data_IF_218579791769
#
_entry.id   IF_218579791769
#
_cell.length_a   1.000
_cell.length_b   1.000
_cell.length_c   1.000
_cell.angle_alpha   90.00
_cell.angle_beta   90.00
_cell.angle_gamma   90.00
#
_symmetry.space_group_name_H-M   'P 1'
#
loop_
_entity.id
_entity.type
_entity.pdbx_description
1 polymer ?
#
# COMPACT_ATOMS: atom_id res chain seq x y z
N UNK A 1 51.32 32.88 -2.56
CA UNK A 1 50.78 33.50 -1.31
C UNK A 1 49.97 34.35 -1.89
N UNK A 2 49.74 34.97 -3.21
CA UNK A 2 48.18 35.34 -3.58
C UNK A 2 47.11 34.78 -3.69
N UNK A 3 47.11 33.71 -4.30
CA UNK A 3 46.30 32.52 -4.54
C UNK A 3 46.03 31.71 -3.69
N UNK A 4 46.79 31.64 -2.16
CA UNK A 4 46.11 30.78 -0.94
C UNK A 4 45.54 31.46 -0.62
N UNK A 5 45.40 32.92 -0.74
CA UNK A 5 44.89 34.02 0.43
C UNK A 5 43.33 34.11 -0.84
N UNK A 6 43.08 33.99 -2.34
CA UNK A 6 42.21 34.11 -3.20
C UNK A 6 41.06 33.02 -2.36
N UNK A 7 41.55 31.44 -2.43
CA UNK A 7 41.26 30.70 -2.04
C UNK A 7 40.57 30.28 -0.57
N UNK A 8 41.36 30.92 0.55
CA UNK A 8 40.45 31.28 2.20
C UNK A 8 39.47 32.25 1.77
N UNK A 9 39.71 33.53 1.22
CA UNK A 9 37.95 34.05 0.85
C UNK A 9 37.10 33.52 -0.08
N UNK A 10 37.41 32.47 -0.56
CA UNK A 10 36.50 31.43 -1.16
C UNK A 10 35.55 30.36 -0.42
N UNK A 11 36.39 29.92 0.06
CA UNK A 11 36.33 28.71 1.44
C UNK A 11 34.98 29.53 2.19
N UNK A 12 35.31 31.07 3.02
CA UNK A 12 34.73 31.54 3.50
C UNK A 12 33.05 32.33 2.94
N UNK A 13 33.46 32.42 1.38
CA UNK A 13 32.56 33.20 1.34
C UNK A 13 31.07 31.60 0.87
N UNK A 14 31.48 30.80 0.61
CA UNK A 14 30.69 29.58 0.14
C UNK A 14 29.70 28.92 1.81
N UNK A 15 30.21 29.40 3.11
CA UNK A 15 29.92 28.93 4.37
C UNK A 15 28.88 30.11 5.23
N UNK A 16 28.52 31.47 4.04
CA UNK A 16 27.44 32.53 4.84
C UNK A 16 26.01 32.36 3.87
N UNK A 17 26.09 31.49 3.08
CA UNK A 17 24.82 31.76 1.99
C UNK A 17 23.46 31.01 2.76
N UNK A 18 23.73 29.78 4.04
CA UNK A 18 21.97 29.45 4.47
C UNK A 18 21.78 30.07 5.92
N UNK A 19 22.28 31.10 6.13
CA UNK A 19 21.36 32.00 7.42
C UNK A 19 20.13 32.21 7.30
N UNK A 20 19.45 31.65 7.52
CA UNK A 20 17.98 32.50 8.16
C UNK A 20 16.82 33.21 7.49
N UNK A 21 15.99 32.86 6.53
CA UNK A 21 14.65 33.68 6.42
C UNK A 21 13.72 32.86 7.72
N UNK A 22 13.31 33.91 8.46
CA UNK A 22 12.25 33.37 9.44
C UNK A 22 10.71 33.80 8.61
N UNK A 23 9.67 32.50 8.55
CA UNK A 23 8.59 32.71 8.59
C UNK A 23 7.84 32.99 9.12
N UNK A 24 6.78 34.69 8.96
CA UNK A 24 5.91 35.03 9.63
C UNK A 24 4.69 33.80 10.21
N UNK A 25 4.63 33.93 11.77
CA UNK A 25 3.82 33.34 12.73
C UNK A 25 2.02 33.64 12.16
N UNK A 26 1.17 32.88 11.58
CA UNK A 26 -0.38 32.67 12.46
C UNK A 26 -0.42 31.42 13.18
N UNK A 27 -1.52 31.16 14.15
CA UNK A 27 -1.56 30.33 14.54
C UNK A 27 -2.72 29.32 13.90
N UNK A 28 -2.83 27.73 14.62
CA UNK A 28 -3.80 27.67 15.87
C UNK A 28 -3.91 25.98 16.10
N UNK A 29 -3.39 25.81 17.32
CA UNK A 29 -3.73 24.46 18.03
C UNK A 29 -3.44 23.32 17.65
N UNK A 30 -2.42 22.87 18.24
CA UNK A 30 -2.66 20.84 18.55
C UNK A 30 -1.79 20.88 19.93
N UNK A 31 -3.08 20.11 20.69
CA UNK A 31 -2.62 20.07 22.19
C UNK A 31 -2.03 18.92 22.47
N UNK A 32 -1.02 19.15 22.95
CA UNK A 32 -0.37 18.16 24.34
C UNK A 32 -0.13 16.32 24.19
N UNK A 33 1.09 16.45 24.25
CA UNK A 33 1.77 15.25 24.97
C UNK A 33 3.32 15.24 25.19
N UNK A 34 3.17 15.22 25.97
CA UNK A 34 4.66 15.44 26.87
C UNK A 34 5.79 14.45 26.84
N UNK A 35 7.28 15.15 26.50
CA UNK A 35 8.22 14.81 27.06
C UNK A 35 8.53 13.14 27.75
N UNK A 36 9.08 12.36 27.05
CA UNK A 36 10.81 12.26 27.71
C UNK A 36 11.87 11.48 26.69
N UNK A 37 12.89 12.34 26.65
CA UNK A 37 14.51 11.70 25.49
C UNK A 37 15.03 10.36 26.27
N UNK A 38 15.52 9.86 25.96
CA UNK A 38 17.11 9.10 25.90
C UNK A 38 17.55 8.29 26.86
N UNK A 39 17.92 7.14 27.09
CA UNK A 39 19.10 6.48 27.48
C UNK A 39 19.35 5.67 26.66
N UNK A 40 20.60 5.39 26.52
CA UNK A 40 21.44 4.57 25.70
C UNK A 40 21.26 3.06 25.96
N UNK A 41 22.32 2.20 24.88
CA UNK A 41 22.68 0.81 24.57
C UNK A 41 23.92 0.68 25.73
N UNK A 42 23.63 -0.69 26.08
CA UNK A 42 24.61 -1.83 25.88
C UNK A 42 24.50 -2.75 26.92
N UNK A 43 24.12 -4.33 26.27
CA UNK A 43 24.78 -5.77 26.59
C UNK A 43 24.75 -6.46 27.86
N UNK A 44 24.36 -7.30 27.84
CA UNK A 44 24.64 -8.70 28.78
C UNK A 44 23.63 -9.26 29.67
N UNK A 45 23.24 -10.26 29.46
CA UNK A 45 22.69 -11.74 30.15
C UNK A 45 21.82 -11.76 31.27
N UNK A 46 20.97 -13.25 30.53
CA UNK A 46 20.09 -14.49 31.13
C UNK A 46 19.73 -14.41 32.71
N UNK A 47 18.21 -14.64 32.24
CA UNK A 47 17.76 -15.49 33.42
C UNK A 47 16.41 -14.70 34.33
N UNK A 48 15.72 -15.27 33.11
CA UNK A 48 13.77 -15.49 33.90
C UNK A 48 13.55 -14.91 35.75
N UNK A 49 11.91 -14.61 34.78
CA UNK A 49 10.87 -15.01 35.55
C UNK A 49 9.47 -14.38 35.66
N UNK A 50 8.75 -15.41 35.00
CA UNK A 50 7.24 -15.38 34.99
C UNK A 50 6.24 -14.52 35.53
N UNK A 51 5.71 -13.02 34.85
CA UNK A 51 4.83 -12.41 34.85
C UNK A 51 3.67 -12.24 33.95
N UNK A 52 3.84 -12.73 32.86
CA UNK A 52 2.33 -12.68 31.93
C UNK A 52 1.84 -13.78 31.28
N UNK A 53 1.96 -15.22 32.07
CA UNK A 53 1.36 -16.48 31.29
C UNK A 53 -0.12 -16.17 32.07
N UNK A 54 -1.20 -15.31 32.66
CA UNK A 54 -2.03 -15.51 33.07
C UNK A 54 -3.59 -14.84 32.46
N UNK A 55 -3.45 -14.11 31.10
CA UNK A 55 -4.45 -13.43 30.38
C UNK A 55 -5.04 -14.26 29.39
N UNK A 56 -4.34 -15.75 29.02
CA UNK A 56 -4.52 -16.42 27.82
C UNK A 56 -5.52 -17.13 27.94
N UNK A 57 -6.71 -17.24 29.14
CA UNK A 57 -7.64 -18.56 29.13
C UNK A 57 -8.61 -17.85 27.99
N UNK A 58 -8.43 -18.41 27.04
CA UNK A 58 -9.41 -19.43 25.90
C UNK A 58 -10.24 -18.59 26.19
N UNK A 59 -10.76 -17.62 25.67
CA UNK A 59 -11.80 -17.12 24.75
C UNK A 59 -12.00 -18.27 23.01
N UNK A 60 -12.46 -19.35 24.27
CA UNK A 60 -12.55 -20.61 23.04
C UNK A 60 -13.43 -19.73 21.39
N UNK A 61 -13.10 -19.67 20.62
CA UNK A 61 -12.67 -19.31 19.28
C UNK A 61 -14.10 -20.04 18.76
N UNK A 62 -15.06 -20.15 18.85
CA UNK A 62 -16.18 -20.44 17.88
C UNK A 62 -15.55 -20.94 16.29
N UNK A 63 -15.36 -21.72 16.37
CA UNK A 63 -14.52 -22.22 14.69
C UNK A 63 -15.73 -22.07 13.68
N UNK A 64 -15.32 -20.46 13.16
CA UNK A 64 -15.96 -19.89 11.87
C UNK A 64 -16.37 -20.92 10.68
N UNK A 65 -17.40 -21.42 10.19
CA UNK A 65 -17.53 -22.26 9.29
C UNK A 65 -16.62 -21.98 8.09
N UNK A 66 -15.98 -23.21 8.29
CA UNK A 66 -14.81 -23.45 7.20
C UNK A 66 -15.32 -23.57 6.24
N UNK A 67 -14.88 -22.03 5.01
CA UNK A 67 -15.12 -22.32 3.29
C UNK A 67 -13.89 -22.79 2.37
N UNK A 68 -14.23 -23.16 1.72
CA UNK A 68 -13.66 -23.40 0.88
C UNK A 68 -12.68 -22.59 -0.30
N UNK A 69 -13.48 -21.65 -0.27
CA UNK A 69 -12.91 -20.21 -0.53
C UNK A 69 -13.04 -18.66 0.43
N UNK A 70 -12.04 -17.65 -0.24
CA UNK A 70 -12.34 -16.55 0.65
C UNK A 70 -12.78 -15.70 -0.97
N UNK A 71 -13.74 -14.28 -0.15
CA UNK A 71 -14.53 -13.51 -0.95
C UNK A 71 -14.17 -12.19 -0.16
N UNK A 72 -13.70 -10.60 -1.18
CA UNK A 72 -13.66 -9.69 -1.08
C UNK A 72 -14.60 -9.00 -2.06
N UNK A 73 -15.30 -8.40 -1.65
CA UNK A 73 -16.17 -6.90 -2.37
C UNK A 73 -15.97 -6.02 -2.43
N UNK A 74 -15.44 -5.22 -2.86
CA UNK A 74 -15.11 -3.74 -2.84
C UNK A 74 -16.80 -2.81 -3.58
N UNK A 75 -17.02 -2.11 -3.16
CA UNK A 75 -18.82 -1.74 -3.29
C UNK A 75 -18.24 0.18 -3.83
N UNK A 76 -18.96 0.35 -5.16
CA UNK A 76 -18.83 1.85 -5.60
C UNK A 76 -17.73 2.14 -5.41
N UNK A 77 -16.04 1.58 -5.72
CA UNK A 77 -14.74 2.15 -5.11
C UNK A 77 -14.15 3.80 -6.48
N UNK A 78 -13.64 4.40 -5.87
CA UNK A 78 -13.53 5.54 -6.72
C UNK A 78 -12.17 5.50 -7.67
N UNK A 79 -12.52 4.60 -8.42
CA UNK A 79 -11.35 3.86 -9.71
C UNK A 79 -11.91 3.62 -10.57
N UNK A 80 -11.06 3.94 -12.00
CA UNK A 80 -11.75 3.12 -13.18
C UNK A 80 -11.84 1.93 -13.64
N UNK A 81 -12.86 1.70 -14.23
CA UNK A 81 -12.98 0.17 -14.79
C UNK A 81 -11.70 -0.05 -15.82
N UNK A 82 -11.28 0.95 -16.63
CA UNK A 82 -10.37 0.21 -17.56
C UNK A 82 -8.87 0.09 -16.77
N UNK A 83 -8.56 0.88 -15.66
CA UNK A 83 -7.41 0.23 -14.79
C UNK A 83 -7.51 -0.70 -13.80
N UNK A 84 -9.06 -0.81 -13.23
CA UNK A 84 -9.24 -2.23 -12.36
C UNK A 84 -8.87 -3.53 -13.61
N UNK A 85 -9.50 -3.45 -14.58
CA UNK A 85 -9.09 -4.50 -15.59
C UNK A 85 -8.08 -5.26 -15.71
N UNK A 86 -7.34 -4.04 -15.62
CA UNK A 86 -5.70 -4.38 -16.17
C UNK A 86 -5.09 -4.67 -14.73
N UNK A 87 -4.92 -3.98 -13.59
CA UNK A 87 -4.73 -4.32 -12.42
C UNK A 87 -5.39 -6.15 -12.17
N UNK A 88 -6.14 -6.24 -12.13
CA UNK A 88 -7.12 -7.70 -11.90
C UNK A 88 -6.67 -8.66 -13.00
N UNK A 89 -6.22 -8.64 -14.10
CA UNK A 89 -5.02 -9.38 -14.49
C UNK A 89 -3.94 -9.77 -14.43
N UNK A 90 -3.26 -8.54 -14.11
CA UNK A 90 -2.25 -8.44 -13.40
C UNK A 90 -1.63 -9.52 -12.03
N UNK A 91 -2.35 -9.41 -11.21
CA UNK A 91 -2.77 -9.81 -9.97
C UNK A 91 -3.05 -11.30 -10.38
N UNK A 92 -4.06 -11.83 -11.40
CA UNK A 92 -4.84 -13.17 -11.21
C UNK A 92 -3.44 -13.84 -11.19
N UNK A 93 -3.62 -15.60 -10.61
CA UNK A 93 -2.76 -16.30 -10.66
C UNK A 93 -1.97 -15.97 -9.37
N UNK A 94 -1.94 -14.87 -9.12
CA UNK A 94 -1.20 -15.20 -7.64
C UNK A 94 -1.36 -15.12 -6.61
N UNK A 95 -0.41 -15.73 -5.75
CA UNK A 95 -0.14 -15.29 -4.39
C UNK A 95 -0.67 -14.18 -3.75
N UNK A 96 -1.20 -14.00 -2.66
CA UNK A 96 -1.83 -12.52 -1.99
C UNK A 96 -0.62 -12.01 -1.82
N UNK A 97 -0.28 -12.26 -1.26
CA UNK A 97 1.19 -11.67 -0.92
C UNK A 97 2.47 -11.01 -1.98
N UNK A 98 2.82 -11.97 -2.99
CA UNK A 98 2.92 -11.52 -4.06
C UNK A 98 2.06 -10.60 -4.66
N UNK A 99 1.17 -10.35 -5.00
CA UNK A 99 0.22 -9.56 -5.77
C UNK A 99 0.25 -8.20 -4.96
N UNK A 100 0.20 -8.16 -3.51
CA UNK A 100 0.95 -6.80 -2.29
C UNK A 100 2.02 -6.56 -3.09
N UNK A 101 2.88 -7.18 -2.69
CA UNK A 101 4.85 -6.76 -3.31
C UNK A 101 4.87 -6.26 -4.65
N UNK A 102 3.72 -7.03 -5.62
CA UNK A 102 4.34 -6.31 -7.04
C UNK A 102 2.92 -5.23 -6.90
N UNK A 103 2.29 -4.89 -5.87
CA UNK A 103 1.39 -3.15 -6.43
C UNK A 103 2.04 -2.20 -5.64
N UNK A 104 2.94 -3.02 -4.56
CA UNK A 104 3.92 -2.08 -4.01
C UNK A 104 4.73 -1.52 -4.99
N UNK A 105 5.50 -2.00 -5.34
CA UNK A 105 6.35 -1.88 -6.80
C UNK A 105 5.49 -1.09 -7.69
N UNK A 106 4.40 -0.86 -8.32
CA UNK A 106 3.55 0.13 -8.99
C UNK A 106 3.45 1.03 -8.51
N UNK A 107 3.47 1.06 -7.16
CA UNK A 107 3.23 2.61 -6.27
C UNK A 107 4.54 3.36 -6.31
N UNK A 108 5.58 2.70 -6.04
CA UNK A 108 7.13 3.07 -6.50
C UNK A 108 7.41 3.43 -7.96
N UNK A 109 6.51 3.36 -9.39
CA UNK A 109 6.39 3.23 -10.38
C UNK A 109 7.66 2.41 -11.12
N UNK A 110 8.41 1.49 -10.11
CA UNK A 110 9.27 0.42 -10.20
C UNK A 110 8.99 -0.59 -11.79
N UNK A 111 7.52 -1.35 -11.36
CA UNK A 111 6.47 -2.15 -11.92
C UNK A 111 5.46 -1.32 -12.45
N UNK A 112 5.84 -1.53 -14.36
CA UNK A 112 4.49 -1.00 -14.75
C UNK A 112 3.49 -1.98 -15.00
N UNK A 113 2.19 -2.16 -15.07
CA UNK A 113 0.96 -2.77 -15.64
C UNK A 113 0.52 -2.88 -16.39
N UNK A 114 0.47 -4.15 -17.20
CA UNK A 114 0.54 -4.01 -19.17
C UNK A 114 -0.91 -3.41 -19.22
N UNK A 115 -1.01 -2.25 -20.51
CA UNK A 115 -2.38 -2.09 -20.43
C UNK A 115 -2.63 -2.32 -21.76
N UNK A 116 -4.26 -2.37 -22.29
CA UNK A 116 -4.05 -2.23 -24.06
C UNK A 116 -4.64 -0.65 -24.07
N UNK A 117 -4.04 -0.73 -25.01
CA UNK A 117 -4.73 1.10 -25.71
C UNK A 117 -3.78 2.11 -26.47
N UNK A 118 -4.23 3.03 -26.83
CA UNK A 118 -3.70 4.56 -26.93
C UNK A 118 -2.99 5.00 -25.63
N UNK A 119 -1.34 3.91 -24.77
CA UNK A 119 -0.68 4.20 -23.78
C UNK A 119 0.83 4.10 -24.61
N UNK A 120 1.55 4.88 -24.26
CA UNK A 120 3.04 5.30 -24.06
C UNK A 120 3.58 3.47 -23.77
N UNK A 121 4.52 2.73 -24.71
CA UNK A 121 5.10 2.41 -24.30
C UNK A 121 6.16 2.30 -22.82
N UNK A 122 6.27 1.54 -22.09
CA UNK A 122 7.22 1.20 -20.82
C UNK A 122 8.50 0.10 -21.18
N UNK A 123 9.66 0.27 -20.53
CA UNK A 123 10.45 -0.38 -20.17
C UNK A 123 10.27 -1.59 -19.73
N UNK A 124 10.53 -2.48 -20.31
CA UNK A 124 10.23 -3.98 -20.23
C UNK A 124 9.57 -4.70 -21.13
N UNK A 125 9.29 -5.88 -20.59
CA UNK A 125 8.54 -7.16 -21.86
C UNK A 125 7.18 -6.84 -21.75
N UNK A 126 6.73 -5.39 -22.14
CA UNK A 126 5.41 -5.54 -22.09
C UNK A 126 5.59 -4.15 -23.21
N UNK A 127 4.58 -4.63 -24.43
CA UNK A 127 4.02 -3.38 -25.46
C UNK A 127 3.88 -2.10 -24.66
N UNK A 128 2.73 -1.97 -24.16
CA UNK A 128 2.38 -0.93 -23.21
C UNK A 128 1.77 -0.47 -22.19
N UNK A 129 2.31 0.38 -21.54
CA UNK A 129 1.66 0.10 -19.74
C UNK A 129 1.59 1.81 -19.26
N UNK A 130 0.99 1.27 -17.47
CA UNK A 130 0.67 2.27 -16.83
C UNK A 130 1.09 2.43 -15.54
N UNK A 131 1.06 3.27 -14.49
CA UNK A 131 1.56 2.91 -13.55
C UNK A 131 -0.06 3.82 -12.63
N UNK A 132 -1.15 2.81 -12.32
CA UNK A 132 -2.08 3.02 -11.55
C UNK A 132 -2.35 2.98 -10.54
N UNK A 133 -1.81 4.33 -10.02
CA UNK A 133 -1.32 4.66 -8.61
C UNK A 133 -2.66 4.48 -7.52
N UNK A 134 -3.89 5.33 -8.16
CA UNK A 134 -5.10 5.27 -7.42
C UNK A 134 -5.76 3.69 -7.21
N UNK A 135 -5.53 2.96 -8.18
CA UNK A 135 -5.96 1.51 -8.75
C UNK A 135 -5.44 0.99 -7.67
N UNK A 136 -3.56 0.73 -7.54
CA UNK A 136 -2.77 0.38 -6.74
C UNK A 136 -3.51 -0.08 -5.29
N UNK A 137 -3.62 1.30 -4.97
CA UNK A 137 -3.81 1.69 -3.37
C UNK A 137 -4.77 1.01 -3.08
N UNK A 138 -5.91 0.81 -3.42
CA UNK A 138 -7.56 0.51 -3.55
C UNK A 138 -7.47 -1.39 -3.60
N UNK A 139 -6.77 -2.00 -4.98
CA UNK A 139 -6.53 -3.39 -4.36
C UNK A 139 -5.83 -3.88 -3.36
N UNK A 140 -4.76 -3.02 -3.01
CA UNK A 140 -3.78 -3.44 -1.42
C UNK A 140 -4.61 -3.09 -0.26
N UNK A 141 -5.98 -2.45 -0.18
CA UNK A 141 -6.38 -2.48 0.69
C UNK A 141 -7.49 -3.99 0.87
N UNK A 142 -8.30 -4.20 -0.31
CA UNK A 142 -8.78 -5.44 -0.95
C UNK A 142 -7.81 -6.36 -0.26
N UNK A 143 -7.03 -6.85 -0.97
CA UNK A 143 -5.72 -8.08 -0.71
C UNK A 143 -5.73 -7.72 0.91
N UNK A 144 -5.43 -7.37 1.58
CA UNK A 144 -4.91 -7.27 2.76
C UNK A 144 -6.59 -8.11 3.87
N UNK A 145 -7.80 -7.03 3.39
CA UNK A 145 -8.99 -7.64 3.86
C UNK A 145 -8.74 -9.72 3.36
N UNK A 146 -8.26 -9.43 2.44
CA UNK A 146 -8.75 -11.15 1.63
C UNK A 146 -8.06 -11.92 2.39
N UNK A 147 -6.15 -11.64 2.64
CA UNK A 147 -5.45 -12.25 3.35
C UNK A 147 -6.18 -12.59 4.91
N UNK A 148 -6.96 -11.79 5.52
CA UNK A 148 -7.38 -11.78 6.87
C UNK A 148 -8.82 -12.60 6.83
N UNK A 149 -9.97 -12.89 5.60
CA UNK A 149 -10.81 -13.65 5.84
C UNK A 149 -10.09 -15.20 5.07
N UNK A 150 -8.59 -15.02 4.87
CA UNK A 150 -8.40 -16.53 4.11
C UNK A 150 -7.77 -17.31 5.25
N UNK A 151 -7.51 -16.64 6.34
CA UNK A 151 -6.70 -17.16 7.72
C UNK A 151 -8.29 -17.27 8.23
N UNK A 152 -9.45 -16.29 8.23
CA UNK A 152 -10.67 -16.68 8.61
C UNK A 152 -11.20 -18.08 8.92
N UNK A 153 -11.20 -18.26 7.27
CA UNK A 153 -11.83 -19.46 6.78
C UNK A 153 -10.36 -20.65 7.15
N UNK A 154 -9.57 -20.13 7.73
CA UNK A 154 -8.82 -21.60 7.79
C UNK A 154 -8.02 -21.98 6.89
N UNK A 155 -7.64 -21.07 5.69
CA UNK A 155 -7.09 -21.51 3.94
C UNK A 155 -5.97 -21.30 4.59
N UNK A 156 -4.97 -22.21 4.06
CA UNK A 156 -3.42 -21.88 4.29
C UNK A 156 -2.48 -20.94 3.09
N UNK A 157 -2.52 -19.95 3.05
CA UNK A 157 -1.73 -18.75 2.85
C UNK A 157 -1.21 -19.06 1.61
N UNK A 158 -0.36 -20.22 1.79
CA UNK A 158 1.13 -20.68 0.81
C UNK A 158 0.49 -21.03 -0.20
N UNK A 159 -0.45 -21.90 -0.19
CA UNK A 159 -1.32 -22.63 -0.96
C UNK A 159 -2.64 -21.71 -1.75
N UNK A 160 -2.87 -20.76 -1.27
CA UNK A 160 -3.89 -19.49 -1.66
C UNK A 160 -3.68 -19.13 -3.30
N UNK A 161 -4.48 -19.02 -3.85
CA UNK A 161 -4.42 -18.28 -4.62
C UNK A 161 -5.22 -17.82 -5.21
N UNK A 162 -4.96 -16.64 -5.84
CA UNK A 162 -6.41 -15.31 -5.90
C UNK A 162 -6.71 -15.66 -7.61
N UNK A 163 -7.72 -16.88 -7.78
CA UNK A 163 -8.48 -16.96 -8.77
C UNK A 163 -9.32 -16.26 -9.87
N UNK A 164 -10.17 -15.59 -9.47
CA UNK A 164 -10.68 -14.58 -10.11
C UNK A 164 -10.60 -13.44 -9.53
N UNK A 165 -10.82 -12.07 -10.31
CA UNK A 165 -10.86 -10.67 -10.12
C UNK A 165 -12.26 -10.36 -11.08
N UNK A 166 -12.94 -9.46 -10.31
CA UNK A 166 -14.52 -8.77 -11.34
C UNK A 166 -14.02 -7.63 -11.08
N UNK A 167 -14.16 -7.17 -12.26
CA UNK A 167 -13.86 -5.28 -11.87
C UNK A 167 -15.48 -5.16 -12.75
N UNK A 168 -16.29 -4.84 -12.33
CA UNK A 168 -18.02 -4.37 -12.90
C UNK A 168 -17.90 -2.67 -12.53
N UNK A 169 -18.81 -1.95 -13.76
CA UNK A 169 -19.13 -0.71 -13.75
C UNK A 169 -19.75 -0.35 -12.55
N UNK A 170 -19.65 0.61 -11.48
CA UNK A 170 -20.51 1.09 -10.93
C UNK A 170 -21.40 2.31 -11.32
N UNK A 171 -23.01 2.47 -10.66
CA UNK A 171 -23.58 3.81 -11.36
C UNK A 171 -22.72 4.76 -11.40
N UNK A 172 -22.72 5.49 -12.30
CA UNK A 172 -21.75 6.74 -12.54
C UNK A 172 -22.35 7.79 -11.65
N UNK A 173 -21.60 8.36 -11.03
CA UNK A 173 -21.90 9.54 -9.76
C UNK A 173 -21.77 11.05 -11.03
N UNK A 174 -22.93 11.57 -10.78
CA UNK A 174 -22.82 13.14 -11.89
C UNK A 174 -22.13 14.02 -11.11
N UNK A 175 -21.36 14.95 -11.05
CA UNK A 175 -20.74 15.94 -11.00
C UNK A 175 -22.14 16.84 -10.42
N UNK A 176 -21.91 18.23 -9.84
CA UNK A 176 -23.37 19.36 -9.90
C UNK A 176 -23.59 19.58 -11.52
N UNK A 177 -25.15 19.97 -11.58
CA UNK A 177 -25.42 19.96 -12.76
C UNK A 177 -25.35 19.24 -14.11
N UNK A 178 -24.80 18.06 -13.93
CA UNK A 178 -24.66 16.80 -14.94
C UNK A 178 -23.54 17.34 -15.62
N UNK A 179 -23.19 18.16 -15.40
CA UNK A 179 -21.49 18.52 -15.84
C UNK A 179 -20.32 17.85 -16.07
N UNK A 180 -20.61 16.27 -15.54
CA UNK A 180 -19.45 15.63 -15.33
C UNK A 180 -19.73 14.20 -14.55
N UNK A 181 -19.20 13.21 -15.15
CA UNK A 181 -19.26 11.77 -14.78
C UNK A 181 -18.38 11.44 -14.06
N UNK A 182 -18.58 10.75 -12.30
CA UNK A 182 -16.92 10.48 -12.22
C UNK A 182 -17.10 8.87 -12.30
N UNK A 183 -16.31 8.38 -12.29
CA UNK A 183 -16.02 6.87 -12.57
C UNK A 183 -15.87 6.24 -11.21
N UNK A 184 -16.98 4.97 -11.38
CA UNK A 184 -16.61 4.14 -9.95
C UNK A 184 -16.64 2.47 -10.72
N UNK A 185 -16.16 1.82 -9.59
CA UNK A 185 -16.33 0.36 -10.26
C UNK A 185 -16.51 -0.06 -8.62
N UNK A 186 -17.56 -1.58 -9.21
CA UNK A 186 -17.14 -2.68 -7.98
C UNK A 186 -16.41 -3.60 -8.44
N UNK A 187 -15.59 -4.43 -7.28
CA UNK A 187 -14.37 -5.11 -6.93
C UNK A 187 -14.73 -6.54 -6.43
N UNK A 188 -14.80 -7.24 -7.32
CA UNK A 188 -15.26 -8.87 -6.90
C UNK A 188 -13.63 -9.56 -6.70
N UNK A 189 -12.86 -9.79 -5.65
CA UNK A 189 -12.09 -10.84 -5.75
C UNK A 189 -11.98 -12.11 -5.06
N UNK A 190 -11.63 -12.98 -5.25
CA UNK A 190 -12.05 -14.82 -4.71
C UNK A 190 -10.71 -15.16 -5.00
N UNK A 191 -10.51 -15.83 -3.35
CA UNK A 191 -8.66 -16.57 -3.96
C UNK A 191 -9.34 -18.09 -3.09
N UNK A 192 -8.36 -18.93 -3.48
CA UNK A 192 -9.23 -20.56 -3.41
C UNK A 192 -7.41 -21.36 -3.22
N UNK A 193 -7.21 -22.26 -2.39
CA UNK A 193 -6.49 -23.39 -1.95
C UNK A 193 -6.72 -23.92 -3.34
N UNK A 194 -5.11 -24.14 -3.98
CA UNK A 194 -4.77 -25.31 -5.14
C UNK A 194 -4.76 -26.26 -4.26
N UNK A 195 -6.00 -27.17 -4.62
CA UNK A 195 -5.58 -28.80 -4.53
C UNK A 195 -4.47 -29.43 -5.48
N UNK A 196 -3.51 -29.62 -5.11
CA UNK A 196 -2.36 -30.62 -6.16
C UNK A 196 -2.80 -32.12 -6.18
#
# INVERSE_FOLDING_TARGET
MADEQLNQVKIQKTNIVHGNKQPIAVDVHRTKHDKNEKISEKEAGVGETNTEAKKDEKRKQTKAPQRTEASVYGRSLKISLKQSKAVGKFIKNKKIEDAIKDLNQVLLKKRAVPMSGEIAHRRGNIMSGKYPINTSNEFIRLLKTLSSNSTMHGLDLDKTIIYEVIPNKAPDQLHRFGSRKFKRTHITIKAKELKK
#
